data_IF_136587992732
#
_entry.id   IF_136587992732
#
_cell.length_a   1.000
_cell.length_b   1.000
_cell.length_c   1.000
_cell.angle_alpha   90.00
_cell.angle_beta   90.00
_cell.angle_gamma   90.00
#
_symmetry.space_group_name_H-M   'P 1'
#
loop_
_entity.id
_entity.type
_entity.pdbx_description
1 polymer ?
#
# COMPACT_ATOMS: atom_id res chain seq x y z
N UNK A 1 26.75 55.54 41.81
CA UNK A 1 26.39 55.60 40.40
C UNK A 1 27.50 54.05 40.18
N UNK A 2 28.19 54.19 40.24
CA UNK A 2 29.63 52.54 40.11
C UNK A 2 28.41 50.91 40.07
N UNK A 3 28.59 51.17 41.13
CA UNK A 3 28.10 50.29 42.51
C UNK A 3 25.96 49.64 42.11
N UNK A 4 25.33 50.44 41.10
CA UNK A 4 24.29 50.68 40.67
C UNK A 4 24.06 49.83 39.82
N UNK A 5 25.30 50.43 38.47
CA UNK A 5 24.83 49.48 37.29
C UNK A 5 25.75 48.02 37.26
N UNK A 6 26.26 47.94 38.55
CA UNK A 6 27.14 46.71 38.28
C UNK A 6 25.93 45.45 38.87
N UNK A 7 25.18 45.85 39.81
CA UNK A 7 23.89 45.46 40.56
C UNK A 7 23.39 44.98 39.51
N UNK A 8 22.78 45.82 38.75
CA UNK A 8 22.01 46.12 37.48
C UNK A 8 22.21 44.85 36.53
N UNK A 9 23.80 44.77 36.15
CA UNK A 9 24.11 44.03 35.27
C UNK A 9 24.27 42.61 35.56
N UNK A 10 24.53 42.61 36.71
CA UNK A 10 24.26 40.92 37.71
C UNK A 10 23.16 40.52 37.82
N UNK A 11 21.75 40.91 38.08
CA UNK A 11 20.72 40.34 38.11
C UNK A 11 20.02 40.41 36.28
N UNK A 12 20.45 41.42 35.99
CA UNK A 12 20.20 40.77 34.48
C UNK A 12 20.83 39.57 34.18
N UNK A 13 22.46 39.32 34.02
CA UNK A 13 22.69 38.04 33.90
C UNK A 13 22.31 36.92 34.57
N UNK A 14 22.02 36.98 36.06
CA UNK A 14 21.39 35.94 36.47
C UNK A 14 19.64 35.42 36.35
N UNK A 15 18.84 36.44 35.34
CA UNK A 15 17.53 36.60 34.82
C UNK A 15 18.16 35.53 33.31
N UNK A 16 19.04 36.19 32.33
CA UNK A 16 19.43 35.08 31.56
C UNK A 16 19.57 33.83 31.55
N UNK A 17 20.56 33.59 32.83
CA UNK A 17 20.84 32.22 33.23
C UNK A 17 20.04 31.57 33.59
N UNK A 18 19.06 31.85 34.06
CA UNK A 18 18.15 31.27 34.13
C UNK A 18 16.79 31.48 33.55
N UNK A 19 16.90 31.62 32.07
CA UNK A 19 15.65 31.85 31.48
C UNK A 19 16.61 30.49 30.50
N UNK A 20 17.87 30.30 30.48
CA UNK A 20 18.80 29.78 29.49
C UNK A 20 18.56 28.03 30.09
N UNK A 21 18.84 27.81 31.16
CA UNK A 21 18.10 26.64 32.00
C UNK A 21 16.70 25.94 31.79
N UNK A 22 15.89 27.13 32.32
CA UNK A 22 14.43 26.81 31.49
C UNK A 22 14.29 26.15 30.15
N UNK A 23 14.47 27.28 29.13
CA UNK A 23 14.80 26.51 27.80
C UNK A 23 15.61 25.21 27.71
N UNK A 24 16.78 24.85 28.55
CA UNK A 24 17.22 23.72 28.55
C UNK A 24 16.33 22.34 28.96
N UNK A 25 15.93 22.64 29.98
CA UNK A 25 14.59 21.55 30.53
C UNK A 25 13.73 21.27 29.78
N UNK A 26 13.31 22.54 28.79
CA UNK A 26 12.07 22.30 27.92
C UNK A 26 12.58 21.35 26.85
N UNK A 27 13.91 22.00 25.93
CA UNK A 27 14.36 21.21 25.30
C UNK A 27 14.44 19.73 25.23
N UNK A 28 15.07 19.45 26.76
CA UNK A 28 14.95 17.79 27.04
C UNK A 28 14.11 17.29 26.89
N UNK A 29 12.82 17.69 27.47
CA UNK A 29 11.10 17.09 27.85
C UNK A 29 10.67 17.05 26.19
N UNK A 30 10.87 17.88 25.06
CA UNK A 30 10.63 17.62 24.04
C UNK A 30 11.45 16.70 23.42
N UNK A 31 12.74 16.38 23.65
CA UNK A 31 13.80 15.82 23.00
C UNK A 31 13.31 13.81 23.21
N UNK A 32 13.06 13.91 24.91
CA UNK A 32 12.66 12.48 25.46
C UNK A 32 10.49 12.47 24.64
N UNK A 33 9.83 13.15 24.32
CA UNK A 33 8.91 12.80 23.63
C UNK A 33 8.82 12.43 22.22
N UNK A 34 9.89 13.12 21.73
CA UNK A 34 10.80 12.54 20.42
C UNK A 34 10.79 11.17 20.68
N UNK A 35 11.47 11.01 21.25
CA UNK A 35 12.48 9.62 21.34
C UNK A 35 11.20 8.40 21.85
N UNK A 36 10.07 8.60 22.67
CA UNK A 36 8.89 8.17 22.59
C UNK A 36 8.46 7.61 21.49
N UNK A 37 8.19 9.12 21.02
CA UNK A 37 7.03 8.80 19.56
C UNK A 37 7.79 8.04 18.52
N UNK A 38 8.40 7.90 18.68
CA UNK A 38 9.78 7.32 17.32
C UNK A 38 9.55 5.94 17.36
N UNK A 39 9.80 5.54 19.25
CA UNK A 39 9.91 4.16 19.34
C UNK A 39 8.39 3.55 18.99
N UNK A 40 6.89 4.11 19.52
CA UNK A 40 5.67 4.04 19.36
C UNK A 40 5.28 3.85 17.64
N UNK A 41 6.10 4.53 16.95
CA UNK A 41 5.91 4.60 15.51
C UNK A 41 6.65 2.98 14.90
N UNK A 42 7.86 2.41 15.65
CA UNK A 42 8.76 2.03 15.01
C UNK A 42 7.71 0.52 15.28
N UNK A 43 7.37 0.22 16.60
CA UNK A 43 7.01 -0.39 16.85
C UNK A 43 5.21 -1.27 16.17
N UNK A 44 4.75 0.48 16.06
CA UNK A 44 3.24 -0.12 15.08
C UNK A 44 3.99 -0.57 13.77
N UNK A 45 4.78 -0.22 12.89
CA UNK A 45 5.34 -0.48 11.87
C UNK A 45 5.77 -2.22 12.10
N UNK A 46 6.66 -2.31 12.91
CA UNK A 46 6.81 -4.18 12.89
C UNK A 46 5.41 -4.69 13.00
N UNK A 47 4.15 -4.33 13.86
CA UNK A 47 3.63 -4.86 14.42
C UNK A 47 2.36 -5.28 12.49
N UNK A 48 2.15 -4.35 12.14
CA UNK A 48 1.78 -3.91 10.77
C UNK A 48 2.32 -5.07 9.68
N UNK A 49 3.68 -5.00 9.44
CA UNK A 49 4.51 -5.69 8.86
C UNK A 49 4.27 -7.28 9.29
N UNK A 50 4.48 -7.40 10.43
CA UNK A 50 4.00 -8.92 10.96
C UNK A 50 2.84 -9.11 10.51
N UNK A 51 1.82 -8.50 10.60
CA UNK A 51 -0.15 -8.71 10.03
C UNK A 51 0.07 -8.96 9.12
N UNK A 52 0.68 -8.26 8.10
CA UNK A 52 0.62 -8.58 6.20
C UNK A 52 1.32 -10.06 5.78
N UNK A 53 2.67 -9.71 6.68
CA UNK A 53 2.95 -10.86 6.10
C UNK A 53 2.38 -12.41 6.46
N UNK A 54 2.08 -12.47 7.24
CA UNK A 54 1.25 -13.50 7.94
C UNK A 54 -0.54 -13.65 7.23
N UNK A 55 -1.14 -12.61 6.34
CA UNK A 55 -2.52 -12.95 5.71
C UNK A 55 -1.60 -13.15 4.47
N UNK A 56 -0.50 -12.42 3.98
CA UNK A 56 0.28 -12.88 2.82
C UNK A 56 0.55 -14.92 2.65
N UNK A 57 1.13 -15.35 3.95
CA UNK A 57 1.47 -16.56 3.75
C UNK A 57 0.27 -17.49 3.72
N UNK A 58 -0.54 -16.76 4.84
CA UNK A 58 -2.24 -17.88 4.36
C UNK A 58 -2.78 -17.64 3.29
N UNK A 59 -2.99 -16.35 1.94
CA UNK A 59 -3.52 -16.21 1.11
C UNK A 59 -2.84 -17.61 0.07
N UNK A 60 -1.26 -17.66 0.04
CA UNK A 60 -0.34 -18.46 -0.94
C UNK A 60 -0.89 -19.76 -0.61
N UNK A 61 -0.91 -20.16 0.50
CA UNK A 61 -1.57 -21.71 1.03
C UNK A 61 -2.86 -21.90 0.55
N UNK A 62 -3.71 -20.75 0.48
CA UNK A 62 -5.17 -21.28 0.31
C UNK A 62 -5.30 -21.13 -1.22
N UNK A 63 -4.25 -19.89 -1.75
CA UNK A 63 -4.49 -20.52 -3.65
C UNK A 63 -3.35 -21.81 -3.89
N UNK A 64 -2.58 -22.57 -3.15
CA UNK A 64 -2.05 -23.41 -3.61
C UNK A 64 -3.11 -24.84 -3.22
N UNK A 65 -3.68 -24.68 -2.09
CA UNK A 65 -5.26 -25.44 -2.08
C UNK A 65 -6.07 -25.69 -3.32
N UNK A 66 -6.59 -24.64 -3.47
CA UNK A 66 -7.50 -24.02 -5.04
C UNK A 66 -6.43 -24.38 -5.83
N UNK A 67 -5.20 -24.43 -6.33
CA UNK A 67 -4.85 -24.94 -7.55
C UNK A 67 -4.42 -26.93 -7.77
N UNK A 68 -4.40 -26.72 -6.46
CA UNK A 68 -4.29 -28.75 -6.65
C UNK A 68 -5.88 -29.59 -6.25
N UNK A 69 -6.94 -28.69 -6.03
CA UNK A 69 -8.22 -29.42 -6.11
C UNK A 69 -8.49 -29.49 -7.30
N UNK A 70 -8.43 -30.98 -8.22
CA UNK A 70 -9.32 -31.27 -9.23
C UNK A 70 -10.37 -30.49 -9.53
N UNK A 71 -10.79 -29.90 -10.44
CA UNK A 71 -12.29 -29.53 -10.48
C UNK A 71 -13.13 -30.23 -11.03
N UNK A 72 -13.83 -30.89 -10.17
CA UNK A 72 -14.89 -32.29 -10.19
C UNK A 72 -16.32 -31.62 -10.49
N UNK A 73 -16.93 -30.33 -11.47
CA UNK A 73 -17.17 -30.36 -12.37
C UNK A 73 -17.58 -31.43 -13.10
N UNK A 74 -18.79 -32.04 -13.21
CA UNK A 74 -19.14 -33.36 -14.16
C UNK A 74 -19.79 -32.18 -15.40
N UNK A 75 -18.15 -32.44 -16.60
CA UNK A 75 -18.54 -31.81 -18.01
C UNK A 75 -20.00 -32.20 -18.38
N UNK A 76 -20.73 -31.08 -18.18
CA UNK A 76 -22.03 -31.04 -18.45
C UNK A 76 -22.29 -30.47 -19.87
N UNK A 77 -22.49 -31.42 -20.84
CA UNK A 77 -22.38 -31.54 -22.38
C UNK A 77 -23.07 -30.34 -23.36
N UNK A 78 -24.40 -30.13 -22.18
CA UNK A 78 -25.41 -28.90 -22.65
C UNK A 78 -25.11 -27.70 -23.11
N UNK A 79 -23.93 -27.04 -22.23
CA UNK A 79 -23.16 -25.80 -22.64
C UNK A 79 -22.25 -25.55 -23.40
N UNK A 80 -22.46 -27.04 -24.37
CA UNK A 80 -21.08 -26.75 -25.77
C UNK A 80 -22.02 -25.92 -26.75
N UNK A 81 -23.68 -25.92 -26.65
CA UNK A 81 -24.14 -25.08 -27.86
C UNK A 81 -23.72 -23.48 -27.47
N UNK A 82 -22.67 -23.20 -28.71
CA UNK A 82 -22.72 -21.88 -29.48
C UNK A 82 -22.60 -20.95 -28.82
N UNK A 83 -21.94 -20.52 -27.66
CA UNK A 83 -21.47 -18.76 -27.34
C UNK A 83 -20.44 -18.64 -27.90
N UNK A 84 -20.14 -17.48 -28.53
CA UNK A 84 -18.88 -16.99 -29.50
C UNK A 84 -17.97 -16.98 -28.54
N UNK A 85 -16.85 -17.28 -28.37
CA UNK A 85 -15.81 -17.96 -27.36
C UNK A 85 -14.98 -16.17 -27.90
N UNK A 86 -15.55 -14.59 -27.66
CA UNK A 86 -14.33 -13.95 -27.81
C UNK A 86 -12.82 -13.95 -27.56
N UNK A 87 -12.32 -13.74 -27.81
CA UNK A 87 -10.68 -14.35 -27.41
C UNK A 87 -10.23 -12.86 -26.29
N UNK A 88 -9.86 -13.40 -25.28
CA UNK A 88 -9.21 -12.19 -24.29
C UNK A 88 -8.10 -11.74 -24.86
N UNK A 89 -8.50 -10.39 -24.83
CA UNK A 89 -7.48 -9.18 -25.14
C UNK A 89 -6.29 -9.34 -24.96
N UNK A 90 -5.07 -9.47 -24.86
CA UNK A 90 -3.71 -9.37 -24.31
C UNK A 90 -4.03 -7.97 -24.44
N UNK A 91 -3.40 -7.71 -23.09
CA UNK A 91 -2.70 -5.89 -23.00
C UNK A 91 -1.48 -5.95 -23.09
N UNK A 92 -0.92 -4.90 -24.71
CA UNK A 92 0.30 -4.58 -25.21
C UNK A 92 0.97 -3.13 -24.77
N UNK A 93 0.10 -2.32 -23.45
CA UNK A 93 0.97 -1.46 -22.74
C UNK A 93 0.38 0.18 -24.31
N UNK A 94 0.32 -0.56 -25.21
CA UNK A 94 0.09 0.11 -26.62
C UNK A 94 -1.30 1.45 -26.43
N UNK A 95 -2.37 0.97 -26.10
CA UNK A 95 -3.97 1.41 -25.70
C UNK A 95 -3.79 1.67 -24.42
N UNK A 96 -4.58 2.69 -24.25
CA UNK A 96 -5.02 3.45 -22.88
C UNK A 96 -5.19 2.53 -21.75
N UNK A 97 -4.94 2.49 -20.41
CA UNK A 97 -6.07 1.73 -19.32
C UNK A 97 -7.61 1.60 -19.12
N UNK A 98 -7.94 2.98 -19.69
CA UNK A 98 -9.41 3.37 -19.77
C UNK A 98 -9.96 2.40 -20.85
N UNK A 99 -9.59 2.36 -22.21
CA UNK A 99 -9.77 1.54 -23.36
C UNK A 99 -9.81 0.36 -23.39
N UNK A 100 -8.38 -0.46 -22.32
CA UNK A 100 -8.53 -1.72 -21.68
C UNK A 100 -9.78 -2.18 -21.24
N UNK A 101 -9.95 -1.33 -20.33
CA UNK A 101 -10.94 -1.41 -19.14
C UNK A 101 -12.30 -1.73 -19.52
N UNK A 102 -12.86 -0.82 -20.64
CA UNK A 102 -13.80 -0.89 -21.41
C UNK A 102 -13.82 -2.25 -22.38
N UNK A 103 -13.03 -3.07 -22.84
CA UNK A 103 -12.80 -4.24 -23.87
C UNK A 103 -13.30 -5.00 -23.43
N UNK A 104 -12.21 -4.99 -21.85
CA UNK A 104 -12.01 -6.10 -21.13
C UNK A 104 -14.01 -6.22 -20.49
N UNK A 105 -14.23 -5.54 -20.12
CA UNK A 105 -15.90 -5.39 -19.79
C UNK A 105 -16.89 -6.09 -20.77
N UNK A 106 -16.29 -5.65 -22.08
CA UNK A 106 -17.76 -5.46 -22.68
C UNK A 106 -17.18 -7.06 -23.76
N UNK A 107 -15.96 -7.76 -23.68
CA UNK A 107 -16.04 -9.14 -23.67
C UNK A 107 -16.32 -9.60 -22.68
N UNK A 108 -15.74 -9.45 -21.32
CA UNK A 108 -16.31 -10.61 -20.09
C UNK A 108 -18.08 -10.35 -20.18
N UNK A 109 -18.55 -9.13 -20.45
CA UNK A 109 -20.14 -9.17 -20.40
C UNK A 109 -20.70 -10.19 -21.51
N UNK A 110 -20.08 -10.13 -23.02
CA UNK A 110 -20.45 -10.60 -24.09
C UNK A 110 -20.37 -12.32 -23.76
N UNK A 111 -19.14 -12.66 -22.90
CA UNK A 111 -18.91 -14.26 -22.84
C UNK A 111 -19.38 -15.04 -21.39
N UNK A 112 -20.14 -14.09 -20.93
CA UNK A 112 -20.92 -13.98 -19.33
C UNK A 112 -20.48 -14.62 -18.39
N UNK A 113 -19.17 -13.98 -18.56
CA UNK A 113 -17.89 -14.59 -17.53
C UNK A 113 -18.56 -14.18 -16.13
N UNK A 114 -18.11 -15.14 -15.08
CA UNK A 114 -18.53 -14.77 -13.46
C UNK A 114 -17.36 -14.17 -13.16
N UNK A 115 -17.45 -13.64 -12.17
CA UNK A 115 -16.39 -12.56 -11.39
C UNK A 115 -14.65 -13.10 -10.86
N UNK A 116 -14.96 -14.98 -10.50
CA UNK A 116 -13.97 -15.58 -11.11
C UNK A 116 -12.97 -15.42 -12.09
N UNK A 117 -13.99 -15.91 -12.72
CA UNK A 117 -13.24 -15.91 -14.81
C UNK A 117 -13.16 -14.70 -14.83
N UNK A 118 -13.94 -13.39 -14.50
CA UNK A 118 -12.81 -12.11 -15.05
C UNK A 118 -11.84 -11.46 -14.23
N UNK A 119 -11.58 -12.36 -12.63
CA UNK A 119 -10.96 -12.32 -12.19
C UNK A 119 -9.02 -12.46 -12.74
N UNK A 120 -9.63 -13.97 -12.95
CA UNK A 120 -8.12 -15.20 -13.78
C UNK A 120 -7.63 -14.26 -15.35
N UNK A 121 -8.65 -13.92 -16.14
CA UNK A 121 -8.64 -13.19 -16.77
C UNK A 121 -8.00 -12.42 -17.76
N UNK A 122 -8.49 -11.44 -16.59
CA UNK A 122 -7.90 -9.95 -16.41
C UNK A 122 -6.49 -9.95 -15.69
N UNK A 123 -6.10 -11.14 -14.54
CA UNK A 123 -4.48 -11.12 -14.61
C UNK A 123 -3.90 -12.00 -15.61
N UNK A 124 -4.26 -12.61 -16.67
CA UNK A 124 -3.80 -13.01 -17.78
C UNK A 124 -3.45 -12.49 -18.88
N UNK A 125 -3.68 -11.35 -19.20
CA UNK A 125 -4.55 -10.28 -20.14
C UNK A 125 -3.37 -9.38 -19.74
N UNK A 126 -2.81 -9.56 -18.36
CA UNK A 126 -1.58 -8.69 -18.04
C UNK A 126 -0.53 -8.96 -17.98
N UNK A 127 -0.36 -10.59 -18.12
CA UNK A 127 1.00 -11.23 -17.82
C UNK A 127 1.88 -10.97 -18.85
N UNK A 128 2.01 -10.08 -19.81
CA UNK A 128 2.81 -9.44 -20.79
C UNK A 128 3.04 -8.09 -20.67
N UNK A 129 2.74 -7.71 -20.07
CA UNK A 129 2.73 -5.67 -19.43
C UNK A 129 2.96 -5.68 -18.21
N UNK A 130 3.59 -6.45 -17.31
CA UNK A 130 3.68 -6.43 -15.91
C UNK A 130 4.90 -5.13 -15.39
N UNK A 131 5.85 -5.20 -16.52
CA UNK A 131 6.63 -3.54 -16.30
C UNK A 131 5.92 -1.94 -16.55
N UNK A 132 5.02 -1.85 -17.24
CA UNK A 132 4.06 -0.78 -17.58
C UNK A 132 2.78 -0.67 -16.50
N UNK A 133 2.55 -1.59 -15.78
CA UNK A 133 1.40 -1.70 -15.31
C UNK A 133 1.73 -1.22 -13.64
N UNK A 134 2.98 -1.40 -13.44
CA UNK A 134 3.73 -1.31 -12.44
C UNK A 134 4.26 0.34 -12.21
N UNK A 135 4.65 0.54 -13.66
CA UNK A 135 5.05 2.69 -13.60
C UNK A 135 3.56 2.80 -13.31
N UNK A 136 2.55 2.61 -13.89
CA UNK A 136 0.90 3.33 -13.91
C UNK A 136 0.27 3.30 -12.58
N UNK A 137 1.17 2.47 -11.44
CA UNK A 137 0.87 2.12 -10.29
C UNK A 137 1.34 3.56 -9.48
N UNK A 138 2.52 3.52 -10.02
CA UNK A 138 3.65 4.54 -9.41
C UNK A 138 3.33 5.85 -9.63
N UNK A 139 3.00 5.92 -11.03
CA UNK A 139 2.62 7.47 -11.31
C UNK A 139 1.28 7.81 -10.51
N UNK A 140 0.57 7.00 -10.12
CA UNK A 140 -0.66 7.22 -9.29
C UNK A 140 -0.54 7.54 -7.63
N UNK A 141 0.24 7.40 -7.25
CA UNK A 141 0.71 7.81 -5.45
C UNK A 141 1.43 9.11 -5.62
#
# INVERSE_FOLDING_TARGET
>A
MRTHVESQVEGIKDHVDGCIERMEEELQGVKGKIDKVEGEVHMKIEEVKCEVQEKMSDLERRLSDLETRPNNFPANPEFMYSRPTVKPLTFDGLTSWTVSKTQFNVVSSTNGWTDFVKASQLVASLRGSEAEVFKEFQMMS
#
